data_IF_334008354622
#
_entry.id   IF_334008354622
#
_cell.length_a   1.000
_cell.length_b   1.000
_cell.length_c   1.000
_cell.angle_alpha   90.00
_cell.angle_beta   90.00
_cell.angle_gamma   90.00
#
_symmetry.space_group_name_H-M   'P 1'
#
loop_
_entity.id
_entity.type
_entity.pdbx_description
1 polymer ?
#
# COMPACT_ATOMS: atom_id res chain seq x y z
N UNK A 1 -8.91 -13.64 -2.21
CA UNK A 1 -8.27 -14.36 -2.11
C UNK A 1 -7.94 -14.87 -0.75
N UNK A 2 -8.24 -16.18 -0.16
CA UNK A 2 -8.19 -16.27 1.00
C UNK A 2 -6.53 -17.02 1.36
N UNK A 3 -6.29 -16.11 2.24
CA UNK A 3 -4.75 -16.81 2.52
C UNK A 3 -4.74 -17.45 3.99
N UNK A 4 -4.19 -18.37 3.44
CA UNK A 4 -4.03 -19.49 5.16
C UNK A 4 -3.47 -18.31 6.07
N UNK A 5 -3.71 -19.04 7.08
CA UNK A 5 -3.57 -17.94 8.24
C UNK A 5 -2.17 -18.39 8.95
N UNK A 6 -1.96 -20.06 8.98
CA UNK A 6 -0.86 -20.87 9.11
C UNK A 6 0.23 -20.92 8.05
N UNK A 7 0.05 -20.78 7.08
CA UNK A 7 0.94 -20.29 5.75
C UNK A 7 1.71 -19.26 5.54
N UNK A 8 0.82 -18.15 5.92
CA UNK A 8 1.40 -17.03 6.49
C UNK A 8 2.22 -16.48 7.62
N UNK A 9 1.64 -17.10 8.19
CA UNK A 9 2.81 -16.93 10.16
C UNK A 9 3.96 -17.76 9.67
N UNK A 10 4.07 -18.75 8.64
CA UNK A 10 5.71 -19.36 8.56
C UNK A 10 5.90 -18.34 7.26
N UNK A 11 5.59 -18.03 6.40
CA UNK A 11 6.49 -17.23 5.73
C UNK A 11 6.79 -16.20 6.14
N UNK A 12 6.05 -15.48 7.24
CA UNK A 12 6.13 -14.00 8.02
C UNK A 12 7.65 -14.46 9.06
N UNK A 13 7.89 -16.16 9.74
CA UNK A 13 8.92 -16.18 10.32
C UNK A 13 9.77 -15.80 9.69
N UNK A 14 9.98 -16.62 8.54
CA UNK A 14 11.03 -17.19 7.70
C UNK A 14 11.57 -15.74 7.15
N UNK A 15 10.63 -14.69 6.62
CA UNK A 15 10.97 -13.65 6.06
C UNK A 15 11.54 -12.72 6.86
N UNK A 16 10.92 -12.86 8.38
CA UNK A 16 11.29 -11.98 9.68
C UNK A 16 12.77 -12.06 9.87
N UNK A 17 13.08 -13.52 9.58
CA UNK A 17 14.45 -13.59 10.23
C UNK A 17 15.62 -13.53 9.40
N UNK A 18 15.62 -13.07 8.23
CA UNK A 18 16.11 -13.01 7.30
C UNK A 18 15.89 -11.26 6.82
N UNK A 19 15.42 -10.46 7.50
CA UNK A 19 15.70 -9.18 7.78
C UNK A 19 16.97 -8.38 7.76
N UNK A 20 17.61 -7.83 7.08
CA UNK A 20 18.70 -7.04 7.92
C UNK A 20 18.22 -5.82 8.82
N UNK A 21 19.17 -5.22 9.23
CA UNK A 21 18.94 -4.56 10.79
C UNK A 21 17.75 -3.22 10.30
N UNK A 22 18.52 -2.69 8.84
CA UNK A 22 18.12 -1.47 8.08
C UNK A 22 16.18 -1.95 8.06
N UNK A 23 15.83 -3.12 7.03
CA UNK A 23 14.46 -3.34 6.68
C UNK A 23 13.59 -3.78 7.98
N UNK A 24 14.42 -4.29 9.29
CA UNK A 24 13.95 -4.84 10.72
C UNK A 24 13.41 -3.24 11.30
N UNK A 25 14.46 -2.33 11.43
CA UNK A 25 13.95 -0.69 11.68
C UNK A 25 13.00 -0.38 11.29
N UNK A 26 12.75 -0.42 9.63
CA UNK A 26 11.80 0.20 9.10
C UNK A 26 10.73 -0.91 9.35
N UNK A 27 10.83 -2.09 9.29
CA UNK A 27 9.55 -3.10 9.90
C UNK A 27 9.02 -2.30 10.98
N UNK A 28 9.32 -2.45 12.39
CA UNK A 28 9.46 -2.12 13.58
C UNK A 28 8.79 -1.13 13.39
N UNK A 29 9.45 -0.15 13.10
CA UNK A 29 8.70 1.48 12.53
C UNK A 29 7.43 1.48 12.25
N UNK A 30 6.81 0.92 10.62
CA UNK A 30 5.83 0.88 10.16
C UNK A 30 4.54 -0.08 11.01
N UNK A 31 5.54 -1.63 11.42
CA UNK A 31 3.95 -2.11 12.27
C UNK A 31 3.78 -1.47 13.73
N UNK A 32 4.52 -0.59 14.24
CA UNK A 32 4.09 -0.19 15.12
C UNK A 32 3.43 1.15 15.12
N UNK A 33 3.56 2.11 14.41
CA UNK A 33 2.62 3.21 13.68
C UNK A 33 1.40 2.81 13.70
N UNK A 34 1.61 1.56 12.46
CA UNK A 34 0.21 1.61 12.21
C UNK A 34 -0.72 0.34 13.16
N UNK A 35 -0.26 -0.33 13.97
CA UNK A 35 -0.82 -0.83 15.26
C UNK A 35 -1.27 -0.09 16.27
N UNK A 36 -0.71 0.94 16.59
CA UNK A 36 -0.91 2.00 17.33
C UNK A 36 -2.31 3.18 17.28
N UNK A 37 -2.49 3.47 15.67
CA UNK A 37 -3.68 4.08 15.00
C UNK A 37 -3.28 5.52 14.82
N UNK A 38 -2.31 5.35 14.76
CA UNK A 38 -1.99 6.90 14.62
C UNK A 38 -2.64 7.37 13.04
N UNK A 39 -3.39 8.44 12.87
CA UNK A 39 -3.77 9.12 11.59
C UNK A 39 -2.39 9.49 10.73
N UNK A 40 -1.38 9.94 11.07
CA UNK A 40 0.16 10.28 10.53
C UNK A 40 1.17 8.90 9.98
N UNK A 41 0.24 7.60 9.75
CA UNK A 41 0.95 6.49 9.75
C UNK A 41 1.26 6.30 8.32
N UNK A 42 2.39 6.88 7.43
CA UNK A 42 2.57 7.12 5.84
C UNK A 42 3.70 7.15 6.05
N UNK A 43 3.96 6.42 5.26
CA UNK A 43 5.52 6.08 5.13
C UNK A 43 6.00 6.02 3.57
N UNK A 44 7.37 6.66 3.56
CA UNK A 44 7.74 6.34 1.96
C UNK A 44 9.37 5.51 2.11
N UNK A 45 8.73 4.43 1.45
CA UNK A 45 10.41 3.03 2.18
C UNK A 45 11.18 3.72 0.62
N UNK A 46 12.52 4.48 0.49
CA UNK A 46 13.43 4.57 -0.52
C UNK A 46 14.30 4.19 0.30
N UNK A 47 14.73 3.10 -1.60
CA UNK A 47 16.03 2.36 -1.58
C UNK A 47 16.27 2.06 -3.20
N UNK A 48 17.56 2.08 -4.07
CA UNK A 48 18.04 1.87 -5.08
C UNK A 48 17.33 0.72 -5.47
N UNK A 49 17.14 0.28 -6.86
CA UNK A 49 16.79 -1.12 -7.51
C UNK A 49 17.64 -2.28 -6.52
N UNK A 50 16.79 -3.34 -6.31
CA UNK A 50 17.74 -4.43 -5.53
C UNK A 50 18.11 -3.98 -4.02
N UNK A 51 17.66 -3.35 -3.66
CA UNK A 51 17.51 -3.51 -1.86
C UNK A 51 16.73 -3.95 -1.30
N UNK A 52 16.00 -4.81 -1.35
CA UNK A 52 14.92 -6.00 -1.21
C UNK A 52 13.97 -5.31 -1.06
N UNK A 53 13.48 -3.70 -1.40
CA UNK A 53 12.11 -2.93 -0.85
C UNK A 53 10.68 -4.04 -0.71
N UNK A 54 10.97 -4.96 -1.93
CA UNK A 54 10.30 -5.68 -1.92
C UNK A 54 9.71 -7.19 -1.32
N UNK A 55 10.88 -7.46 -0.49
CA UNK A 55 11.19 -8.46 0.11
C UNK A 55 10.68 -7.44 1.69
N UNK A 56 10.75 -6.26 2.23
CA UNK A 56 10.16 -5.64 3.22
C UNK A 56 8.49 -5.27 3.08
N UNK A 57 7.99 -5.57 2.11
CA UNK A 57 6.46 -5.18 1.69
C UNK A 57 6.32 -6.83 1.79
N UNK A 58 7.46 -7.89 1.37
CA UNK A 58 5.90 -9.49 1.47
C UNK A 58 6.26 -9.32 2.89
N UNK A 59 7.46 -9.43 3.89
CA UNK A 59 7.04 -9.21 4.96
C UNK A 59 6.12 -8.98 5.83
N UNK A 60 5.91 -7.66 5.40
CA UNK A 60 4.36 -6.43 5.95
C UNK A 60 3.19 -7.46 5.79
N UNK A 61 2.96 -7.75 4.16
CA UNK A 61 1.83 -8.43 3.95
C UNK A 61 1.96 -9.65 5.00
N UNK A 62 2.43 -10.98 4.88
CA UNK A 62 2.53 -11.77 5.53
C UNK A 62 2.09 -11.42 7.33
N UNK A 63 3.05 -10.72 8.14
CA UNK A 63 2.44 -10.12 9.38
C UNK A 63 1.25 -9.73 9.68
N UNK A 64 0.59 -8.74 9.04
CA UNK A 64 -0.70 -8.44 8.71
C UNK A 64 -1.76 -9.64 8.28
N UNK A 65 -1.46 -10.67 7.43
CA UNK A 65 -2.39 -11.46 6.81
C UNK A 65 -2.33 -12.67 7.89
N UNK A 66 -1.55 -13.14 7.93
CA UNK A 66 -1.51 -14.04 9.76
C UNK A 66 -2.49 -13.87 10.68
N UNK A 67 -2.58 -12.70 10.90
CA UNK A 67 -3.68 -11.63 11.59
C UNK A 67 -5.09 -11.77 11.61
N UNK A 68 -5.29 -12.00 10.11
CA UNK A 68 -6.25 -12.11 9.50
C UNK A 68 -6.65 -10.51 8.87
N UNK A 69 -5.70 -9.62 9.06
CA UNK A 69 -5.68 -8.22 8.49
C UNK A 69 -5.80 -7.80 7.28
N UNK A 70 -6.07 -7.18 6.16
CA UNK A 70 -5.88 -6.88 4.80
C UNK A 70 -4.66 -5.88 4.64
N UNK A 71 -4.34 -6.47 3.78
CA UNK A 71 -2.96 -5.49 2.94
C UNK A 71 -3.62 -5.55 1.20
N UNK A 72 -3.47 -4.24 1.21
CA UNK A 72 -3.47 -3.73 -0.66
C UNK A 72 -2.43 -3.55 -1.33
N UNK A 73 -1.93 -4.06 -2.15
CA UNK A 73 -1.13 -4.30 -2.68
C UNK A 73 -0.94 -3.73 -3.95
N UNK A 74 -0.51 -2.52 -4.40
CA UNK A 74 -0.45 -1.67 -5.51
C UNK A 74 1.15 -1.38 -6.20
N UNK A 75 1.05 -1.33 -7.24
CA UNK A 75 2.08 -0.63 -8.22
C UNK A 75 1.56 0.39 -9.55
N UNK A 76 2.26 0.99 -9.61
CA UNK A 76 2.21 1.98 -11.04
C UNK A 76 2.11 1.54 -12.07
N UNK A 77 2.92 0.50 -12.58
CA UNK A 77 2.75 -0.50 -13.58
C UNK A 77 2.45 -2.12 -13.55
N UNK A 78 1.99 -2.61 -14.46
CA UNK A 78 1.47 -3.94 -14.16
C UNK A 78 2.23 -4.71 -13.90
N UNK A 79 4.18 -4.70 -14.73
CA UNK A 79 5.06 -5.54 -14.27
C UNK A 79 5.33 -5.82 -12.69
N UNK A 80 5.15 -4.21 -12.51
CA UNK A 80 5.64 -4.01 -10.42
C UNK A 80 4.50 -4.84 -9.95
N UNK A 81 3.03 -4.64 -10.30
CA UNK A 81 2.45 -5.37 -9.88
C UNK A 81 2.52 -6.86 -9.39
N UNK A 82 3.16 -7.66 -10.55
CA UNK A 82 3.14 -9.08 -10.74
C UNK A 82 4.09 -9.30 -9.26
N UNK A 83 5.39 -8.55 -9.22
CA UNK A 83 5.80 -8.85 -7.97
C UNK A 83 5.43 -8.81 -6.63
N UNK A 84 4.12 -8.29 -6.40
CA UNK A 84 3.68 -8.42 -5.16
C UNK A 84 2.56 -8.99 -4.94
N UNK A 85 2.72 -9.34 -3.67
CA UNK A 85 1.01 -10.37 -3.25
C UNK A 85 -0.14 -10.29 -3.55
N UNK A 86 -0.92 -10.18 -4.39
CA UNK A 86 -2.27 -10.08 -5.24
C UNK A 86 -2.05 -9.01 -5.55
N UNK A 87 -1.47 -8.16 -5.76
CA UNK A 87 -0.82 -7.30 -6.62
C UNK A 87 -1.85 -6.81 -7.61
N UNK A 88 -1.97 -5.18 -7.78
CA UNK A 88 -2.29 -4.32 -9.10
C UNK A 88 -2.60 -3.39 -9.44
N UNK A 89 -2.56 -2.81 -10.01
CA UNK A 89 -2.11 -1.43 -10.92
C UNK A 89 -3.23 -0.78 -10.10
N UNK A 90 -2.34 0.97 -9.83
CA UNK A 90 -3.11 1.26 -8.72
C UNK A 90 -4.77 2.14 -9.99
N UNK A 91 -4.36 2.15 -10.80
CA UNK A 91 -5.48 2.53 -11.82
C UNK A 91 -6.46 1.24 -11.57
N UNK A 92 -6.37 -0.16 -11.74
CA UNK A 92 -7.05 -1.05 -11.65
C UNK A 92 -7.99 -1.28 -10.13
N UNK A 93 -6.73 -0.65 -8.72
CA UNK A 93 -7.39 -1.46 -7.46
C UNK A 93 -8.51 -0.51 -7.28
N UNK A 94 -8.20 1.27 -7.22
CA UNK A 94 -8.78 2.33 -6.80
C UNK A 94 -9.60 2.68 -8.14
N UNK A 95 -10.15 2.40 -9.21
CA UNK A 95 -10.80 2.56 -10.67
C UNK A 95 -10.54 4.01 -10.86
N UNK A 96 -9.29 4.68 -10.88
CA UNK A 96 -8.48 5.75 -11.19
C UNK A 96 -9.09 5.78 -13.00
N UNK A 97 -9.89 7.18 -12.96
CA UNK A 97 -10.19 7.46 -14.58
C UNK A 97 -8.83 7.59 -15.07
N UNK A 98 -8.94 7.06 -16.63
CA UNK A 98 -7.76 7.62 -17.87
C UNK A 98 -7.66 9.04 -18.33
N UNK A 99 -8.96 9.87 -18.03
CA UNK A 99 -8.87 11.37 -18.37
C UNK A 99 -8.80 11.67 -16.64
N UNK A 100 -7.30 12.50 -16.61
CA UNK A 100 -7.67 12.87 -15.26
C UNK A 100 -6.92 14.29 -15.05
N UNK A 101 -7.37 15.27 -14.69
CA UNK A 101 -7.09 16.23 -13.74
C UNK A 101 -7.49 16.46 -12.44
N UNK A 102 -6.97 18.00 -11.77
CA UNK A 102 -6.37 17.91 -10.90
C UNK A 102 -8.12 18.06 -9.88
N UNK A 103 -9.13 18.20 -10.20
CA UNK A 103 -10.67 17.81 -9.54
C UNK A 103 -10.85 16.13 -9.62
N UNK A 104 -10.15 15.62 -10.46
CA UNK A 104 -10.95 13.92 -10.35
C UNK A 104 -10.96 13.39 -9.30
N UNK A 105 -11.61 12.47 -9.16
CA UNK A 105 -12.16 11.46 -8.11
C UNK A 105 -11.84 9.77 -8.61
N UNK A 106 -11.42 8.99 -7.90
CA UNK A 106 -11.55 7.85 -8.31
C UNK A 106 -13.03 7.31 -8.16
N UNK A 107 -13.69 6.63 -8.77
CA UNK A 107 -14.66 5.63 -9.28
C UNK A 107 -14.98 4.43 -8.18
N UNK A 108 -15.08 5.02 -6.36
CA UNK A 108 -15.15 4.25 -5.75
C UNK A 108 -16.46 4.42 -4.51
N UNK A 109 -17.25 4.15 -4.70
CA UNK A 109 -18.53 4.03 -3.94
C UNK A 109 -18.92 3.51 -2.72
N UNK A 110 -18.89 4.31 -1.04
CA UNK A 110 -18.68 3.38 0.18
C UNK A 110 -20.02 1.93 0.01
N UNK A 111 -21.11 1.86 -0.57
CA UNK A 111 -22.32 0.46 -0.63
C UNK A 111 -21.16 -0.43 -1.79
N UNK A 112 -20.07 -0.22 -2.15
CA UNK A 112 -19.94 -1.21 -3.40
C UNK A 112 -18.66 -2.43 -2.37
N UNK A 113 -18.53 -3.61 -3.11
CA UNK A 113 -17.70 -4.29 -2.96
C UNK A 113 -15.87 -3.65 -2.42
N UNK A 114 -15.92 -2.89 -3.23
CA UNK A 114 -14.47 -2.40 -3.55
C UNK A 114 -14.63 -0.98 -2.26
N UNK A 115 -15.45 -0.51 -2.21
CA UNK A 115 -15.58 0.62 -0.48
C UNK A 115 -15.37 -0.20 0.78
N UNK A 116 -16.43 -1.41 0.61
CA UNK A 116 -15.99 -2.41 2.14
C UNK A 116 -14.65 -2.72 1.90
N UNK A 117 -14.25 -3.26 0.70
CA UNK A 117 -12.73 -3.91 1.03
C UNK A 117 -11.79 -2.80 1.79
N UNK A 118 -11.71 -1.68 1.04
CA UNK A 118 -11.01 -0.30 1.17
C UNK A 118 -10.97 -0.51 2.61
N UNK A 119 -12.34 0.35 3.26
CA UNK A 119 -12.82 0.26 4.11
C UNK A 119 -11.96 -0.57 5.32
N UNK A 120 -11.83 -2.08 5.15
CA UNK A 120 -11.23 -3.35 6.14
C UNK A 120 -9.94 -3.26 5.73
N UNK A 121 -9.34 -2.04 5.22
CA UNK A 121 -8.14 -2.58 4.60
C UNK A 121 -6.68 -1.92 6.28
N UNK A 122 -6.01 -2.60 6.36
CA UNK A 122 -4.91 -2.31 7.19
C UNK A 122 -3.73 -1.04 6.86
N UNK A 123 -3.26 -1.80 5.94
CA UNK A 123 -2.06 -1.08 5.12
C UNK A 123 -2.67 -0.80 3.69
N UNK A 124 -2.39 0.07 2.78
CA UNK A 124 -1.81 0.03 1.44
C UNK A 124 -0.70 0.27 1.03
N UNK A 125 -0.13 -0.74 0.19
CA UNK A 125 1.88 -0.54 0.02
C UNK A 125 1.52 -0.27 -1.41
N UNK A 126 1.78 0.70 -1.90
CA UNK A 126 2.06 1.18 -3.51
C UNK A 126 3.55 1.83 -3.68
N UNK A 127 3.90 0.58 -4.47
CA UNK A 127 5.33 0.31 -5.19
C UNK A 127 4.81 1.06 -6.45
N UNK A 128 6.54 1.49 -6.92
CA UNK A 128 6.71 2.79 -8.09
C UNK A 128 5.86 4.11 -8.04
N UNK A 129 5.56 4.40 -6.91
CA UNK A 129 4.78 5.80 -7.07
C UNK A 129 5.59 6.98 -7.50
N UNK A 130 6.88 7.49 -7.79
CA UNK A 130 7.41 8.41 -8.21
C UNK A 130 6.55 8.15 -9.75
N UNK A 131 6.29 7.17 -10.66
CA UNK A 131 6.16 6.75 -11.71
C UNK A 131 4.71 6.91 -12.26
N UNK A 132 3.93 7.50 -10.74
CA UNK A 132 2.39 8.12 -10.95
C UNK A 132 2.74 9.20 -11.14
N UNK A 133 1.26 10.27 -11.90
CA UNK A 133 0.93 11.27 -12.80
C UNK A 133 0.79 11.53 -11.47
N UNK A 134 0.81 12.98 -10.27
CA UNK A 134 0.53 13.22 -9.26
C UNK A 134 -1.27 13.55 -9.19
N UNK A 135 -1.65 13.70 -10.24
CA UNK A 135 -3.03 14.06 -9.76
C UNK A 135 -3.99 12.54 -9.89
N UNK A 136 -3.03 11.45 -10.15
CA UNK A 136 -3.57 10.02 -10.06
C UNK A 136 -3.47 9.78 -8.31
N UNK A 137 -2.01 10.03 -7.78
CA UNK A 137 -2.11 10.24 -6.45
C UNK A 137 -3.08 11.25 -5.68
N UNK A 138 -3.21 12.18 -6.19
CA UNK A 138 -4.15 13.43 -5.26
C UNK A 138 -5.88 12.63 -5.54
N UNK A 139 -5.98 11.88 -6.63
CA UNK A 139 -7.12 11.55 -6.80
C UNK A 139 -7.85 10.57 -6.06
N UNK A 140 -6.40 9.78 -5.56
CA UNK A 140 -6.63 8.55 -4.75
C UNK A 140 -6.82 8.85 -3.46
N UNK A 141 -6.29 10.18 -2.98
CA UNK A 141 -6.15 10.85 -1.54
C UNK A 141 -7.91 11.25 -1.07
N UNK A 142 -7.90 12.41 -2.28
CA UNK A 142 -8.98 12.68 -2.26
C UNK A 142 -10.67 11.34 -2.14
N UNK A 143 -10.49 10.61 -3.08
CA UNK A 143 -11.70 9.86 -2.98
C UNK A 143 -11.48 9.16 -1.48
N UNK A 144 -10.53 8.76 -0.79
CA UNK A 144 -10.55 7.78 0.36
C UNK A 144 -10.54 8.39 1.53
N UNK A 145 -10.66 10.02 1.79
CA UNK A 145 -10.96 11.17 2.69
C UNK A 145 -12.17 10.92 2.52
N UNK A 146 -12.89 10.90 1.02
CA UNK A 146 -14.42 10.78 0.91
C UNK A 146 -15.14 9.16 1.56
N UNK A 147 -14.41 8.69 0.99
CA UNK A 147 -14.59 7.01 1.25
C UNK A 147 -14.79 6.91 2.61
N UNK A 148 -13.95 6.85 3.38
CA UNK A 148 -13.63 7.05 4.99
C UNK A 148 -14.37 8.08 6.09
N UNK A 149 -14.83 8.67 5.21
CA UNK A 149 -15.55 9.84 6.32
C UNK A 149 -14.64 10.56 7.18
N UNK A 150 -13.05 11.23 6.72
CA UNK A 150 -11.94 11.45 7.13
C UNK A 150 -11.56 12.79 6.13
N UNK A 151 -12.33 13.52 5.88
CA UNK A 151 -11.37 15.10 5.17
C UNK A 151 -10.27 15.28 4.99
N UNK A 152 -9.87 16.02 6.66
CA UNK A 152 -8.48 16.26 7.18
C UNK A 152 -7.26 15.20 7.02
N UNK A 153 -7.60 13.93 7.09
CA UNK A 153 -6.94 13.16 7.35
C UNK A 153 -5.83 12.87 5.86
N UNK A 154 -4.76 12.74 5.48
CA UNK A 154 -4.16 11.99 4.39
C UNK A 154 -4.67 10.70 3.88
N UNK A 155 -5.12 10.28 3.16
CA UNK A 155 -5.76 8.61 2.48
C UNK A 155 -6.58 8.62 3.51
N UNK A 156 -7.63 9.80 3.99
CA UNK A 156 -8.59 8.96 5.36
C UNK A 156 -8.35 8.33 6.19
N UNK A 157 -6.83 8.60 6.52
CA UNK A 157 -6.51 7.94 7.77
C UNK A 157 -5.83 6.64 7.13
N UNK A 158 -6.38 5.74 6.28
CA UNK A 158 -5.76 5.00 5.48
C UNK A 158 -3.86 5.00 5.68
N UNK A 159 -3.71 4.02 6.50
CA UNK A 159 -1.64 3.86 6.23
C UNK A 159 -1.42 3.56 5.32
N UNK A 160 -0.32 3.99 4.50
CA UNK A 160 0.31 4.02 3.36
C UNK A 160 1.72 3.64 3.89
N UNK A 161 2.20 2.59 2.92
CA UNK A 161 3.80 2.44 2.57
C UNK A 161 3.75 2.78 1.42
N UNK A 162 4.66 4.02 0.73
CA UNK A 162 4.78 4.73 -0.51
C UNK A 162 6.30 3.97 -0.74
N UNK A 163 6.89 3.39 -2.05
CA UNK A 163 7.88 2.85 -2.53
C UNK A 163 7.80 3.05 -4.01
N UNK A 164 9.70 3.31 -3.79
CA UNK A 164 10.24 3.01 -5.24
C UNK A 164 11.33 3.86 -5.57
N UNK A 165 12.05 4.77 -6.14
CA UNK A 165 13.73 5.04 -6.81
C UNK A 165 13.10 6.38 -7.45
N UNK A 166 13.32 7.74 -6.37
CA UNK A 166 13.20 9.08 -7.58
C UNK A 166 14.66 8.72 -8.72
N UNK A 167 15.56 8.00 -8.35
CA UNK A 167 16.14 8.32 -9.36
C UNK A 167 16.34 7.60 -10.54
N UNK A 168 14.61 6.50 -10.75
CA UNK A 168 14.37 6.17 -11.85
C UNK A 168 13.85 7.37 -12.70
N UNK A 169 13.17 6.73 -14.12
CA UNK A 169 13.09 7.81 -15.13
C UNK A 169 11.64 8.61 -14.59
N UNK A 170 11.23 9.49 -14.35
CA UNK A 170 10.05 10.40 -14.32
C UNK A 170 8.68 9.93 -14.87
N UNK A 171 7.89 10.33 -14.73
CA UNK A 171 6.80 9.97 -14.93
C UNK A 171 6.05 11.33 -16.09
#
# INVERSE_FOLDING_TARGET
>A
MRYSRQAEKEQYQQKYSQLNDQQRSAFDTICHAVDSGSDNSHFFLQGPAGTGKTFLYNTLCHYYRRQGKIVLCVASSGIAALLLPGGRTSHSRFNIPLLINEDSMCHIKKNTNLGRLISNTTLVIWDEVPMQHRYCFEAVDRSLRDLLDSPDSLFGGLPFVLGGDFAQIPP
#
